data_IF_100716211780
#
_entry.id   IF_100716211780
#
_cell.length_a   1.000
_cell.length_b   1.000
_cell.length_c   1.000
_cell.angle_alpha   90.00
_cell.angle_beta   90.00
_cell.angle_gamma   90.00
#
_symmetry.space_group_name_H-M   'P 1'
#
loop_
_entity.id
_entity.type
_entity.pdbx_description
1 polymer ?
#
# COMPACT_ATOMS: atom_id res chain seq x y z
N UNK A 1 14.99 3.18 32.45
CA UNK A 1 16.46 2.63 31.93
C UNK A 1 15.84 3.39 30.83
N UNK A 2 16.66 4.73 30.67
CA UNK A 2 16.67 5.27 29.26
C UNK A 2 18.04 4.89 28.57
N UNK A 3 17.69 4.05 27.56
CA UNK A 3 18.48 3.94 26.08
C UNK A 3 19.16 5.28 25.97
N UNK A 4 20.14 5.82 25.68
CA UNK A 4 20.82 6.96 25.35
C UNK A 4 20.82 6.63 23.64
N UNK A 5 19.77 6.50 22.88
CA UNK A 5 20.58 6.42 21.51
C UNK A 5 21.24 7.25 20.73
N UNK A 6 21.91 7.16 20.38
CA UNK A 6 23.18 7.51 19.53
C UNK A 6 22.92 8.37 18.99
N UNK A 7 23.47 9.98 19.33
CA UNK A 7 22.30 11.21 18.25
C UNK A 7 23.07 10.84 16.97
N UNK A 8 24.47 9.99 16.38
CA UNK A 8 24.61 9.44 15.03
C UNK A 8 23.33 8.75 14.23
N UNK A 9 23.24 7.78 15.05
CA UNK A 9 21.45 7.02 14.40
C UNK A 9 20.53 7.78 14.39
N UNK A 10 20.44 8.84 15.48
CA UNK A 10 19.07 9.65 15.18
C UNK A 10 19.09 10.48 14.27
N UNK A 11 20.53 10.99 13.87
CA UNK A 11 20.35 12.05 12.70
C UNK A 11 19.89 10.72 11.86
N UNK A 12 20.56 9.82 11.24
CA UNK A 12 20.63 9.01 10.36
C UNK A 12 19.47 8.55 10.00
N UNK A 13 18.66 7.86 11.11
CA UNK A 13 16.80 7.71 11.33
C UNK A 13 16.45 8.83 10.55
N UNK A 14 16.61 9.80 11.10
CA UNK A 14 15.60 11.12 10.61
C UNK A 14 15.46 11.72 8.93
N UNK A 15 16.96 11.23 8.48
CA UNK A 15 17.66 11.71 7.50
C UNK A 15 16.58 10.19 6.47
N UNK A 16 16.86 8.99 6.56
CA UNK A 16 16.06 8.02 5.90
C UNK A 16 14.64 8.19 6.21
N UNK A 17 14.00 8.60 7.04
CA UNK A 17 12.40 8.89 7.30
C UNK A 17 12.06 9.74 6.25
N UNK A 18 12.91 11.16 6.20
CA UNK A 18 13.04 12.23 5.29
C UNK A 18 12.83 11.50 4.01
N UNK A 19 13.39 10.91 3.56
CA UNK A 19 14.02 10.86 1.81
C UNK A 19 12.92 9.74 1.59
N UNK A 20 12.54 8.81 2.57
CA UNK A 20 11.52 7.91 2.63
C UNK A 20 10.20 8.27 2.10
N UNK A 21 9.88 9.61 2.46
CA UNK A 21 8.70 10.72 2.73
C UNK A 21 8.89 11.20 1.11
N UNK A 22 10.14 11.72 0.66
CA UNK A 22 10.06 12.54 -0.76
C UNK A 22 9.83 11.57 -1.83
N UNK A 23 10.80 10.53 -1.77
CA UNK A 23 10.26 8.93 -2.75
C UNK A 23 9.08 8.88 -2.63
N UNK A 24 8.07 8.94 -1.36
CA UNK A 24 6.70 8.53 -1.70
C UNK A 24 5.79 9.28 -2.19
N UNK A 25 5.90 10.46 -1.77
CA UNK A 25 5.28 12.07 -2.25
C UNK A 25 5.87 11.90 -4.19
N UNK A 26 7.14 11.38 -4.55
CA UNK A 26 7.14 11.39 -5.79
C UNK A 26 7.07 10.43 -6.43
N UNK A 27 6.42 9.53 -6.21
CA UNK A 27 6.13 7.80 -6.47
C UNK A 27 4.30 8.21 -7.00
N UNK A 28 3.71 9.10 -5.78
CA UNK A 28 2.49 9.22 -5.64
C UNK A 28 2.06 10.11 -7.03
N UNK A 29 3.09 11.10 -7.48
CA UNK A 29 3.00 12.28 -7.95
C UNK A 29 3.04 11.95 -9.54
N UNK A 30 3.98 10.71 -9.67
CA UNK A 30 4.78 9.73 -10.99
C UNK A 30 3.15 9.31 -11.33
N UNK A 31 2.97 8.64 -10.16
CA UNK A 31 1.44 7.56 -10.66
C UNK A 31 0.48 8.38 -10.83
N UNK A 32 -0.23 9.27 -10.52
CA UNK A 32 -1.16 10.30 -10.92
C UNK A 32 -0.69 10.90 -12.55
N UNK A 33 0.39 11.36 -12.41
CA UNK A 33 1.19 12.36 -13.71
C UNK A 33 0.73 10.64 -14.88
N UNK A 34 1.24 9.70 -14.52
CA UNK A 34 0.91 8.59 -15.44
C UNK A 34 -0.41 8.06 -15.45
N UNK A 35 -1.51 7.89 -14.87
CA UNK A 35 -2.66 7.46 -14.98
C UNK A 35 -3.70 8.90 -15.42
N UNK A 36 -3.39 10.33 -14.69
CA UNK A 36 -4.56 11.67 -15.67
C UNK A 36 -3.81 11.60 -16.91
N UNK A 37 -2.83 11.70 -17.41
CA UNK A 37 -1.96 12.63 -18.36
C UNK A 37 -2.11 11.38 -19.40
N UNK A 38 -1.05 10.22 -19.48
CA UNK A 38 -0.67 9.79 -20.46
C UNK A 38 -1.44 8.39 -20.40
N UNK A 39 -2.44 7.94 -19.50
CA UNK A 39 -3.62 7.13 -19.94
C UNK A 39 -4.86 7.25 -19.63
N UNK A 40 -5.35 8.57 -19.83
CA UNK A 40 -6.55 9.18 -20.02
C UNK A 40 -7.73 9.11 -18.83
N UNK A 41 -6.38 8.77 -17.34
CA UNK A 41 -7.69 8.86 -16.39
C UNK A 41 -7.93 7.35 -15.58
N UNK A 42 -9.01 6.98 -14.88
CA UNK A 42 -8.97 6.15 -14.07
C UNK A 42 -10.74 6.10 -13.90
N UNK A 43 -11.32 5.10 -14.69
CA UNK A 43 -12.53 4.48 -14.45
C UNK A 43 -13.24 3.07 -14.35
N UNK A 44 -13.75 3.05 -12.93
CA UNK A 44 -14.34 1.36 -12.96
C UNK A 44 -15.39 1.47 -13.59
N UNK A 45 -15.93 2.04 -13.92
CA UNK A 45 -17.72 2.08 -14.64
C UNK A 45 -17.02 1.74 -16.04
N UNK A 46 -15.68 1.77 -16.74
CA UNK A 46 -15.75 2.31 -18.57
C UNK A 46 -16.63 0.90 -19.21
N UNK A 47 -17.81 0.74 -19.58
CA UNK A 47 -17.42 0.27 -20.63
C UNK A 47 -17.39 0.08 -22.19
N UNK A 48 -17.02 1.09 -22.74
CA UNK A 48 -16.45 1.55 -23.82
C UNK A 48 -14.17 1.20 -23.78
N UNK A 49 -13.92 1.61 -22.48
CA UNK A 49 -12.51 1.07 -22.19
C UNK A 49 -12.37 0.47 -21.01
N UNK A 50 -11.73 -0.75 -21.61
CA UNK A 50 -11.57 -1.53 -20.12
C UNK A 50 -10.48 -0.96 -19.51
N UNK A 51 -9.25 -0.46 -20.22
CA UNK A 51 -8.11 0.30 -19.97
C UNK A 51 -8.66 1.03 -18.58
N UNK A 52 -9.50 2.02 -19.11
CA UNK A 52 -9.55 3.10 -17.65
C UNK A 52 -10.11 2.49 -16.30
N UNK A 53 -10.35 1.33 -16.26
CA UNK A 53 -10.55 0.04 -15.32
C UNK A 53 -9.36 -0.34 -15.05
N UNK A 54 -8.37 -0.52 -15.88
CA UNK A 54 -7.24 -0.78 -15.19
C UNK A 54 -6.73 -0.03 -14.59
N UNK A 55 -6.11 0.97 -15.17
CA UNK A 55 -5.85 2.06 -14.55
C UNK A 55 -5.70 2.26 -12.89
N UNK A 56 -7.25 1.80 -12.86
CA UNK A 56 -7.43 1.85 -11.18
C UNK A 56 -6.71 0.77 -10.56
N UNK A 57 -6.13 -0.36 -10.77
CA UNK A 57 -5.74 -1.42 -9.98
C UNK A 57 -4.16 -0.72 -10.22
N UNK A 58 -3.33 -0.02 -10.45
CA UNK A 58 -1.79 0.40 -9.87
C UNK A 58 -1.91 1.55 -9.28
N UNK A 59 -2.94 2.63 -9.38
CA UNK A 59 -2.89 3.61 -9.27
C UNK A 59 -3.20 3.61 -7.28
N UNK A 60 -4.44 2.23 -6.98
CA UNK A 60 -4.68 2.15 -5.80
C UNK A 60 -4.07 0.93 -5.06
N UNK A 61 -3.25 0.17 -6.01
CA UNK A 61 -2.14 -0.65 -5.38
C UNK A 61 -0.95 0.24 -4.95
N UNK A 62 -0.70 0.82 -5.23
CA UNK A 62 0.36 1.96 -4.92
C UNK A 62 -0.26 3.00 -3.82
N UNK A 63 -0.98 3.41 -3.59
CA UNK A 63 -1.50 3.95 -2.82
C UNK A 63 -1.68 3.04 -1.49
N UNK A 64 -1.88 2.03 -1.71
CA UNK A 64 -2.22 1.30 -0.54
C UNK A 64 -1.02 0.20 -0.26
N UNK A 65 -0.42 -0.22 -0.85
CA UNK A 65 0.90 -1.83 -0.46
C UNK A 65 2.08 -0.90 -0.76
N UNK A 66 2.49 0.59 -1.87
CA UNK A 66 3.68 1.19 -1.31
C UNK A 66 3.35 2.08 -0.15
N UNK A 67 2.50 3.23 -0.52
CA UNK A 67 2.60 4.16 0.98
C UNK A 67 1.87 4.09 2.04
N UNK A 68 0.62 3.39 1.67
CA UNK A 68 0.14 3.54 2.91
C UNK A 68 0.76 2.08 3.87
N UNK A 69 0.93 1.54 3.68
CA UNK A 69 1.99 0.37 4.10
C UNK A 69 3.46 0.96 4.78
N UNK A 70 4.09 2.34 3.59
CA UNK A 70 5.10 2.19 3.90
C UNK A 70 5.51 3.21 5.28
N UNK A 71 4.28 3.84 5.62
CA UNK A 71 3.58 5.20 6.77
C UNK A 71 3.31 3.84 7.83
N UNK A 72 2.56 2.64 8.07
CA UNK A 72 2.22 1.62 8.92
C UNK A 72 3.41 1.34 9.61
N UNK A 73 4.87 0.80 8.47
CA UNK A 73 5.62 0.66 9.14
C UNK A 73 6.66 1.23 10.05
N UNK A 74 6.27 2.58 9.56
CA UNK A 74 7.23 4.03 9.64
C UNK A 74 6.27 4.67 11.23
N UNK A 75 5.37 3.64 11.17
CA UNK A 75 4.48 4.66 12.64
C UNK A 75 5.11 4.47 13.85
N UNK A 76 6.13 3.55 13.94
CA UNK A 76 6.07 3.41 15.60
C UNK A 76 7.49 4.20 16.00
N UNK A 77 8.17 4.68 14.64
CA UNK A 77 8.79 5.88 14.80
C UNK A 77 8.94 7.40 14.56
N UNK A 78 7.79 7.24 13.75
CA UNK A 78 7.33 8.81 12.83
C UNK A 78 6.44 9.51 13.76
N UNK A 79 5.58 8.65 15.02
CA UNK A 79 4.46 9.25 15.72
C UNK A 79 4.85 9.35 17.41
N UNK A 80 4.95 10.33 17.88
CA UNK A 80 5.75 10.39 19.25
C UNK A 80 4.71 10.16 20.00
N UNK A 81 3.44 9.12 20.38
CA UNK A 81 2.50 9.04 20.89
C UNK A 81 2.67 7.57 22.09
N UNK A 82 2.33 7.36 22.84
CA UNK A 82 2.01 5.93 23.49
C UNK A 82 2.17 5.23 22.88
N UNK A 83 2.88 3.81 23.29
CA UNK A 83 3.37 2.51 22.67
C UNK A 83 1.65 1.91 21.83
N UNK A 84 0.87 2.08 23.01
CA UNK A 84 -0.72 1.60 22.83
C UNK A 84 -1.41 2.49 21.40
N UNK A 85 -1.23 3.73 21.64
CA UNK A 85 -1.27 4.29 20.02
C UNK A 85 -0.84 4.35 18.91
N UNK A 86 0.25 4.03 19.04
CA UNK A 86 1.00 3.85 17.65
C UNK A 86 0.84 2.33 17.26
N UNK A 87 0.45 1.44 18.57
CA UNK A 87 0.47 0.07 17.69
C UNK A 87 -1.10 0.23 17.21
N UNK A 88 -2.29 0.73 17.85
CA UNK A 88 -3.34 1.01 16.78
C UNK A 88 -3.49 1.81 15.32
N UNK A 89 -2.43 2.63 15.53
CA UNK A 89 -2.62 3.37 13.93
C UNK A 89 -1.66 2.64 13.48
N UNK A 90 -0.60 1.84 13.33
CA UNK A 90 -0.16 1.25 12.64
C UNK A 90 -0.79 -0.08 12.24
N UNK A 91 -1.64 -0.79 12.82
CA UNK A 91 -2.76 -1.62 12.94
C UNK A 91 -3.77 -1.15 12.16
N UNK A 92 -4.17 0.02 12.11
CA UNK A 92 -5.13 0.60 11.08
C UNK A 92 -4.90 1.32 9.87
N UNK A 93 -3.56 1.22 9.72
CA UNK A 93 -3.21 1.78 8.07
C UNK A 93 -3.03 0.16 7.47
N UNK A 94 -2.65 -0.76 8.14
CA UNK A 94 -2.55 -1.82 7.52
C UNK A 94 -3.61 -2.13 7.05
N UNK A 95 -4.78 -2.33 7.57
CA UNK A 95 -5.94 -2.63 7.29
C UNK A 95 -6.70 -1.73 6.23
N UNK A 96 -6.26 -0.84 6.48
CA UNK A 96 -6.90 0.53 5.45
C UNK A 96 -5.56 -0.25 3.93
N UNK A 97 -4.52 -0.09 3.98
CA UNK A 97 -3.99 -0.99 3.17
C UNK A 97 -4.22 -2.21 2.53
N UNK A 98 -4.89 -3.13 3.47
CA UNK A 98 -5.39 -4.45 2.90
C UNK A 98 -6.90 -4.13 1.97
N UNK A 99 -7.36 -3.28 2.35
CA UNK A 99 -9.20 -2.86 1.93
C UNK A 99 -8.38 -2.10 0.53
N UNK A 100 -7.82 -1.46 0.07
CA UNK A 100 -6.99 -0.79 -0.94
C UNK A 100 -6.48 -1.60 -1.69
N UNK A 101 -5.66 -2.79 -1.19
CA UNK A 101 -4.87 -4.35 -1.94
C UNK A 101 -6.18 -5.01 -2.53
N UNK A 102 -7.24 -5.42 -1.68
CA UNK A 102 -8.61 -5.74 -2.01
C UNK A 102 -9.44 -5.00 -3.93
N UNK A 103 -9.25 -3.85 -2.94
CA UNK A 103 -10.26 -3.20 -4.40
C UNK A 103 -9.34 -3.01 -5.73
N UNK A 104 -8.29 -2.87 -5.64
CA UNK A 104 -7.06 -2.99 -6.16
C UNK A 104 -7.14 -4.16 -7.38
N UNK A 105 -6.69 -5.36 -6.92
CA UNK A 105 -7.65 -6.63 -6.93
C UNK A 105 -8.56 -6.88 -8.08
N UNK A 106 -9.58 -6.53 -7.10
CA UNK A 106 -10.80 -6.67 -7.86
C UNK A 106 -10.78 -5.37 -9.07
N UNK A 107 -10.55 -4.49 -9.27
CA UNK A 107 -10.24 -3.85 -10.71
C UNK A 107 -9.54 -4.43 -11.69
N UNK A 108 -8.60 -5.21 -11.26
CA UNK A 108 -7.73 -6.28 -12.00
C UNK A 108 -8.59 -7.46 -12.82
N UNK A 109 -9.40 -7.95 -12.07
CA UNK A 109 -10.31 -8.91 -12.71
C UNK A 109 -11.39 -8.31 -13.47
N UNK A 110 -11.84 -7.42 -12.86
CA UNK A 110 -12.49 -6.80 -13.55
C UNK A 110 -12.19 -6.61 -14.84
N UNK A 111 -11.22 -6.01 -14.56
CA UNK A 111 -10.70 -5.73 -16.70
C UNK A 111 -10.32 -6.81 -16.92
N UNK A 112 -9.67 -8.23 -16.77
CA UNK A 112 -9.68 -9.22 -17.45
C UNK A 112 -10.96 -9.42 -17.93
N UNK A 113 -12.20 -9.78 -17.19
CA UNK A 113 -13.45 -10.05 -17.60
C UNK A 113 -13.84 -8.88 -18.42
N UNK A 114 -14.32 -7.93 -18.67
CA UNK A 114 -14.42 -6.87 -19.55
C UNK A 114 -13.73 -6.54 -20.99
N UNK A 115 -12.14 -7.20 -20.78
CA UNK A 115 -11.22 -7.24 -22.14
C UNK A 115 -11.50 -8.67 -22.60
N UNK A 116 -12.53 -9.46 -21.89
CA UNK A 116 -11.86 -10.60 -22.05
C UNK A 116 -10.45 -11.98 -22.54
N UNK A 117 -9.49 -11.36 -21.48
CA UNK A 117 -8.07 -11.74 -21.03
C UNK A 117 -8.47 -12.21 -19.83
N UNK A 118 -7.44 -13.70 -19.74
CA UNK A 118 -7.73 -14.91 -19.07
C UNK A 118 -6.83 -14.27 -17.80
N UNK A 119 -7.51 -14.66 -16.84
CA UNK A 119 -7.18 -14.40 -15.36
C UNK A 119 -5.69 -15.18 -15.13
N UNK A 120 -4.93 -14.67 -13.99
CA UNK A 120 -4.07 -15.04 -13.00
C UNK A 120 -2.77 -16.39 -14.35
N UNK A 121 -2.81 -15.67 -15.42
CA UNK A 121 -1.88 -16.18 -16.39
C UNK A 121 -0.33 -15.65 -16.25
N UNK A 122 -0.02 -14.51 -15.56
CA UNK A 122 1.59 -13.52 -15.64
C UNK A 122 2.05 -14.05 -13.58
N UNK A 123 3.13 -14.44 -13.95
CA UNK A 123 4.01 -14.48 -12.86
C UNK A 123 3.64 -13.27 -11.96
N UNK A 124 3.54 -12.25 -12.44
CA UNK A 124 3.22 -10.88 -11.46
C UNK A 124 1.78 -11.21 -10.95
N UNK A 125 0.76 -11.69 -11.29
CA UNK A 125 -0.57 -12.05 -10.75
C UNK A 125 -0.13 -13.07 -9.61
N UNK A 126 0.49 -14.16 -9.87
CA UNK A 126 0.53 -15.25 -8.96
C UNK A 126 1.38 -14.37 -7.59
N UNK A 127 2.50 -14.16 -7.94
CA UNK A 127 3.29 -12.87 -6.42
C UNK A 127 2.39 -12.08 -5.68
N UNK A 128 1.30 -11.59 -6.74
CA UNK A 128 0.19 -10.36 -6.45
C UNK A 128 -0.68 -11.15 -5.65
N UNK A 129 -2.06 -12.03 -5.67
CA UNK A 129 -2.18 -12.86 -4.63
C UNK A 129 -1.72 -13.62 -3.68
N UNK A 130 -0.17 -14.20 -3.76
CA UNK A 130 0.46 -14.19 -3.04
C UNK A 130 0.66 -13.58 -1.55
N UNK A 131 1.06 -11.95 -2.04
CA UNK A 131 1.53 -11.11 -1.39
C UNK A 131 0.01 -10.93 -0.52
N UNK A 132 -1.16 -10.80 -1.21
CA UNK A 132 -2.40 -10.39 -0.27
C UNK A 132 -2.82 -11.36 0.59
N UNK A 133 -2.34 -12.44 -0.10
CA UNK A 133 -2.44 -13.65 1.11
C UNK A 133 -1.87 -13.92 2.57
N UNK A 134 -0.75 -13.31 2.04
CA UNK A 134 0.47 -13.31 3.21
C UNK A 134 0.21 -11.91 4.01
N UNK A 135 -0.40 -11.12 3.59
CA UNK A 135 -0.45 -10.02 4.15
C UNK A 135 -1.41 -9.92 4.90
N UNK A 136 -2.83 -10.37 4.40
CA UNK A 136 -3.86 -11.23 5.21
C UNK A 136 -3.50 -12.00 6.59
N UNK A 137 -2.56 -12.64 6.51
CA UNK A 137 -2.30 -13.67 7.30
C UNK A 137 -1.71 -13.21 8.59
N UNK A 138 -0.99 -12.01 7.95
CA UNK A 138 0.11 -11.29 8.87
C UNK A 138 -0.70 -10.36 9.72
N UNK A 139 -1.73 -9.67 9.28
CA UNK A 139 -2.61 -8.89 10.00
C UNK A 139 -3.47 -10.08 11.23
N UNK A 140 -4.12 -11.19 10.80
CA UNK A 140 -4.41 -12.19 11.70
C UNK A 140 -3.67 -12.58 12.79
N UNK A 141 -2.28 -12.91 12.60
CA UNK A 141 -1.29 -13.09 13.93
C UNK A 141 -1.41 -11.89 15.00
N UNK A 142 -1.07 -10.63 14.23
CA UNK A 142 -0.87 -9.10 14.51
C UNK A 142 -2.56 -9.10 15.51
N UNK A 143 -3.71 -9.49 15.05
CA UNK A 143 -4.79 -8.98 15.74
C UNK A 143 -5.04 -10.74 16.71
N UNK A 144 -4.28 -11.48 16.51
CA UNK A 144 -4.17 -12.46 17.94
C UNK A 144 -3.18 -12.07 18.93
N UNK A 145 -2.46 -11.21 18.96
CA UNK A 145 -1.17 -10.86 19.86
C UNK A 145 -2.39 -9.55 19.91
N UNK A 146 -3.28 -8.82 19.87
CA UNK A 146 -4.04 -8.03 20.70
C UNK A 146 -5.23 -8.31 21.85
N UNK A 147 -5.09 -9.64 22.01
CA UNK A 147 -5.79 -10.50 23.03
C UNK A 147 -5.41 -10.74 24.39
N UNK A 148 -4.11 -10.65 24.54
CA UNK A 148 -2.93 -11.03 25.22
C UNK A 148 -2.35 -9.70 26.02
#
# INVERSE_FOLDING_TARGET
MALTANPKFLLAATHARTVAHILALLAVILMLVWVLHYRGGANLRSDADPELIFNVHPLVMSLGFIVVIGEAIMAYRTIPTEKRVRKFIHMMLHFVALTLGIFGIYAAFKYHKESASPDMLSLHSWLGICTICLFGLQIIFYLSDLHI
#
